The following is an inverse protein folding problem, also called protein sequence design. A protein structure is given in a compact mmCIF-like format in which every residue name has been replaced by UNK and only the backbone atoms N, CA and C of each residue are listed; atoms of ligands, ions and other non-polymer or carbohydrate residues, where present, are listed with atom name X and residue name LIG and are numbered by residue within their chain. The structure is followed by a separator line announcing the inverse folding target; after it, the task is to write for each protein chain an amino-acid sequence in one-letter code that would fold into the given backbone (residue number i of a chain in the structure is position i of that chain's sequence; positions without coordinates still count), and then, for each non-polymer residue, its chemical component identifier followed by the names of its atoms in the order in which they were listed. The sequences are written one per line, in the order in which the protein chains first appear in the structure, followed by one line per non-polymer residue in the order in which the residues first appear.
data_IF_548161260349
#
_entry.id   IF_548161260349
#
_cell.length_a   1.000
_cell.length_b   1.000
_cell.length_c   1.000
_cell.angle_alpha   90.00
_cell.angle_beta   90.00
_cell.angle_gamma   90.00
#
_symmetry.space_group_name_H-M   'P 1'
#
loop_
_entity.id
_entity.type
_entity.pdbx_description
1 polymer ?
#
# COMPACT_ATOMS: atom_id res chain seq x y z
N UNK A 1 2.91 17.92 21.14
CA UNK A 1 1.13 17.71 20.82
C UNK A 1 1.37 18.34 19.60
N UNK A 2 1.50 17.79 17.97
CA UNK A 2 1.66 19.31 16.99
C UNK A 2 0.44 19.28 16.11
N UNK A 3 0.21 20.31 15.82
CA UNK A 3 -0.60 21.07 15.62
C UNK A 3 -0.71 21.10 13.60
N UNK A 4 -1.47 20.02 13.12
CA UNK A 4 -1.81 20.24 11.61
C UNK A 4 -2.45 21.40 11.29
N UNK A 5 -1.93 22.10 10.59
CA UNK A 5 -2.33 23.26 10.41
C UNK A 5 -3.46 22.90 9.07
N UNK A 6 -4.63 23.18 9.02
CA UNK A 6 -5.43 23.48 7.88
C UNK A 6 -5.35 24.44 7.11
N UNK A 7 -5.02 24.71 5.91
CA UNK A 7 -5.14 25.08 4.99
C UNK A 7 -6.25 25.35 4.10
N UNK A 8 -7.42 25.78 4.56
CA UNK A 8 -8.69 25.41 3.63
C UNK A 8 -8.58 26.46 2.26
N UNK A 9 -9.00 25.35 1.08
CA UNK A 9 -9.00 25.90 -0.15
C UNK A 9 -10.34 26.00 -0.51
N UNK A 10 -11.64 26.86 -0.43
CA UNK A 10 -12.82 27.29 -1.35
C UNK A 10 -12.88 26.87 -2.45
N UNK A 11 -13.47 26.08 -3.21
CA UNK A 11 -13.70 25.69 -4.39
C UNK A 11 -14.85 25.34 -4.55
N UNK A 12 -16.05 26.32 -5.66
CA UNK A 12 -17.13 25.76 -6.30
C UNK A 12 -17.64 24.24 -6.37
N UNK A 13 -19.00 25.13 -5.91
CA UNK A 13 -20.11 23.63 -6.49
C UNK A 13 -20.17 23.33 -7.22
N UNK A 14 -19.87 21.70 -7.24
CA UNK A 14 -20.66 21.05 -8.21
C UNK A 14 -21.61 19.54 -7.68
N UNK A 15 -22.83 19.54 -8.31
CA UNK A 15 -23.48 18.52 -7.33
C UNK A 15 -22.65 16.98 -7.41
N UNK A 16 -22.69 16.58 -6.53
CA UNK A 16 -21.57 15.22 -5.86
C UNK A 16 -22.43 14.50 -6.18
N UNK A 17 -22.60 14.05 -7.49
CA UNK A 17 -22.09 12.58 -8.26
C UNK A 17 -21.23 12.18 -7.67
N UNK A 18 -21.04 11.83 -6.62
CA UNK A 18 -19.61 11.14 -5.78
C UNK A 18 -19.62 9.60 -7.12
N UNK A 19 -18.52 9.98 -7.68
CA UNK A 19 -17.89 8.79 -8.81
C UNK A 19 -17.00 8.03 -7.69
N UNK A 20 -17.40 6.53 -7.63
CA UNK A 20 -17.04 5.92 -6.69
C UNK A 20 -15.50 5.59 -7.15
N UNK A 21 -14.32 6.15 -6.79
CA UNK A 21 -13.13 6.15 -7.25
C UNK A 21 -12.31 4.79 -6.93
N UNK A 22 -12.90 3.56 -5.98
CA UNK A 22 -12.64 2.79 -5.38
C UNK A 22 -13.59 1.90 -4.81
N UNK A 23 -12.99 0.48 -4.75
CA UNK A 23 -14.15 -0.45 -3.93
C UNK A 23 -13.37 -0.98 -2.72
N UNK A 24 -14.07 -1.38 -1.50
CA UNK A 24 -13.31 -2.11 -0.31
C UNK A 24 -14.16 -3.48 -0.55
N UNK A 25 -13.23 -4.39 0.06
CA UNK A 25 -12.76 -5.84 0.13
C UNK A 25 -12.88 -5.97 1.97
N UNK A 26 -13.20 -6.78 2.45
CA UNK A 26 -12.77 -7.08 3.68
C UNK A 26 -11.04 -8.42 3.50
N UNK A 27 -10.30 -8.12 4.09
CA UNK A 27 -9.00 -8.93 4.09
C UNK A 27 -9.28 -10.08 3.57
N UNK A 28 -10.45 -10.70 4.31
CA UNK A 28 -10.64 -12.54 4.03
C UNK A 28 -10.82 -12.79 2.19
N UNK A 29 -11.79 -11.59 1.64
CA UNK A 29 -12.24 -11.23 0.02
C UNK A 29 -11.25 -11.29 -0.80
N UNK A 30 -10.33 -9.96 -0.44
CA UNK A 30 -9.12 -9.80 -0.59
C UNK A 30 -7.99 -10.80 -0.73
N UNK A 31 -7.62 -11.76 0.50
CA UNK A 31 -6.74 -13.14 0.80
C UNK A 31 -7.33 -13.89 -0.56
N UNK A 32 -8.58 -14.31 -0.61
CA UNK A 32 -8.86 -15.31 -1.60
C UNK A 32 -8.79 -14.93 -3.13
N UNK A 33 -8.41 -13.51 -3.57
CA UNK A 33 -8.84 -12.54 -4.74
C UNK A 33 -6.70 -12.71 -4.73
N UNK A 34 -6.22 -12.65 -3.77
CA UNK A 34 -4.96 -12.13 -4.23
C UNK A 34 -3.59 -13.54 -4.10
N UNK A 35 -4.47 -14.30 -3.21
CA UNK A 35 -3.82 -15.69 -2.99
C UNK A 35 -2.53 -16.28 -4.03
N UNK A 36 -3.54 -16.43 -5.55
CA UNK A 36 -2.82 -16.96 -6.21
C UNK A 36 -1.59 -16.17 -7.08
N UNK A 37 -1.99 -14.61 -6.93
CA UNK A 37 -1.44 -13.75 -7.52
C UNK A 37 0.23 -13.61 -6.15
N UNK A 38 -0.23 -13.33 -4.79
CA UNK A 38 0.98 -13.38 -4.13
C UNK A 38 2.21 -14.74 -3.77
N UNK A 39 1.43 -16.14 -4.25
CA UNK A 39 1.40 -17.16 -4.06
C UNK A 39 1.35 -17.82 -2.73
N UNK A 40 0.51 -17.38 -1.48
CA UNK A 40 0.36 -17.89 -0.50
C UNK A 40 -0.89 -17.07 0.16
N UNK A 41 -1.44 -16.79 1.31
CA UNK A 41 -1.86 -15.78 2.22
C UNK A 41 -0.94 -14.28 2.25
N UNK A 42 -2.39 -13.52 2.71
CA UNK A 42 -1.95 -12.05 2.66
C UNK A 42 -0.94 -11.76 3.81
N UNK A 43 -0.65 -12.30 4.96
CA UNK A 43 0.34 -12.95 6.20
C UNK A 43 1.69 -12.69 5.36
N UNK A 44 1.68 -13.29 4.25
CA UNK A 44 3.13 -13.38 3.64
C UNK A 44 3.72 -11.72 3.37
N UNK A 45 2.66 -11.00 3.34
CA UNK A 45 3.52 -9.30 3.42
C UNK A 45 4.19 -9.16 4.56
N UNK A 46 3.91 -9.96 5.94
CA UNK A 46 4.52 -9.66 6.83
C UNK A 46 5.89 -10.20 6.97
N UNK A 47 5.91 -10.58 5.93
CA UNK A 47 7.58 -11.71 5.82
C UNK A 47 8.18 -11.15 4.91
N UNK A 48 7.68 -10.28 3.66
CA UNK A 48 8.17 -9.94 2.59
C UNK A 48 9.27 -9.30 2.68
N UNK A 49 9.98 -9.37 3.41
CA UNK A 49 11.72 -8.74 3.70
C UNK A 49 12.49 -9.81 4.04
N UNK A 50 12.32 -11.00 3.89
CA UNK A 50 12.85 -12.69 3.33
C UNK A 50 12.09 -12.98 2.37
N UNK A 51 12.33 -12.15 1.21
CA UNK A 51 11.82 -12.62 -0.35
C UNK A 51 13.47 -13.17 -0.59
N UNK A 52 12.82 -14.19 -1.26
CA UNK A 52 14.68 -14.32 -2.03
C UNK A 52 15.38 -13.20 -2.97
N UNK A 53 16.38 -13.70 -3.31
CA UNK A 53 17.34 -12.86 -3.64
C UNK A 53 17.27 -12.81 -5.25
N UNK A 54 16.97 -11.17 -5.90
CA UNK A 54 16.99 -10.90 -6.99
C UNK A 54 15.22 -10.71 -7.23
N UNK A 55 14.22 -11.32 -6.06
CA UNK A 55 13.02 -10.91 -6.36
C UNK A 55 12.36 -9.48 -6.22
N UNK A 56 13.61 -8.73 -5.53
CA UNK A 56 13.25 -7.51 -5.25
C UNK A 56 13.89 -6.35 -5.49
N UNK A 57 13.42 -5.16 -5.66
CA UNK A 57 14.37 -4.15 -6.16
C UNK A 57 13.88 -2.85 -5.23
N UNK A 58 15.18 -2.45 -4.66
CA UNK A 58 14.94 -0.56 -3.50
C UNK A 58 15.19 0.11 -4.83
N UNK A 59 13.71 0.85 -4.41
CA UNK A 59 13.57 2.32 -5.58
C UNK A 59 14.23 3.69 -4.88
N UNK A 60 14.44 3.87 -3.31
CA UNK A 60 14.30 4.46 -3.04
C UNK A 60 13.90 4.81 -1.11
N UNK A 61 14.87 5.44 -0.70
CA UNK A 61 14.26 6.24 0.92
C UNK A 61 13.63 7.03 1.15
N UNK A 62 12.18 7.72 2.31
CA UNK A 62 12.08 8.90 2.03
C UNK A 62 12.92 9.54 3.50
N UNK A 63 13.41 10.25 3.62
CA UNK A 63 13.93 10.58 4.61
C UNK A 63 13.03 11.95 5.22
N UNK A 64 13.67 11.35 6.85
CA UNK A 64 12.24 12.13 7.48
C UNK A 64 10.83 12.13 7.61
N UNK A 65 10.34 10.76 6.46
CA UNK A 65 8.95 10.56 6.39
C UNK A 65 7.52 10.90 7.20
N UNK A 66 8.38 10.37 8.45
CA UNK A 66 7.18 10.82 9.34
C UNK A 66 7.03 12.51 9.39
N UNK A 67 7.92 13.18 8.78
CA UNK A 67 6.87 14.35 8.94
C UNK A 67 6.72 15.18 7.62
N UNK A 68 6.13 13.96 6.84
CA UNK A 68 5.89 14.28 5.64
C UNK A 68 4.57 14.48 4.75
N UNK A 69 4.09 14.91 3.80
CA UNK A 69 2.51 14.36 3.94
C UNK A 69 2.56 13.74 3.05
N UNK A 70 1.29 12.97 3.29
CA UNK A 70 0.99 11.51 3.04
C UNK A 70 1.32 11.53 0.61
N UNK A 71 0.96 12.86 0.51
CA UNK A 71 1.30 13.30 -0.83
C UNK A 71 2.52 13.31 -1.37
N UNK A 72 3.29 13.95 -0.85
CA UNK A 72 5.01 13.70 -1.10
C UNK A 72 5.39 12.85 -0.71
N UNK A 73 4.99 11.60 0.30
CA UNK A 73 5.48 10.64 0.66
C UNK A 73 4.64 9.47 -0.83
N UNK A 74 3.60 9.38 -1.34
CA UNK A 74 3.20 8.83 -2.72
C UNK A 74 4.14 9.36 -3.79
N UNK A 75 4.36 10.54 -4.18
CA UNK A 75 4.58 11.24 -5.03
C UNK A 75 6.88 10.78 -5.08
N UNK A 76 7.31 10.36 -4.28
CA UNK A 76 8.70 10.12 -4.46
C UNK A 76 8.32 8.24 -4.44
N UNK A 77 7.69 8.10 -4.34
CA UNK A 77 7.71 6.59 -4.93
C UNK A 77 7.51 6.22 -6.26
N UNK A 78 6.87 7.30 -6.96
CA UNK A 78 6.79 7.11 -8.44
C UNK A 78 6.14 5.77 -9.01
N UNK A 79 5.03 5.80 -8.03
CA UNK A 79 4.50 4.18 -8.48
C UNK A 79 3.88 3.62 -9.80
N UNK A 80 3.56 4.82 -10.18
CA UNK A 80 2.86 4.66 -11.87
C UNK A 80 3.52 4.64 -12.75
N UNK A 81 4.86 4.40 -12.43
CA UNK A 81 5.79 3.84 -13.16
C UNK A 81 6.04 1.95 -13.27
N UNK A 82 5.10 1.47 -11.93
CA UNK A 82 5.69 0.37 -11.81
C UNK A 82 4.45 -0.59 -11.85
N UNK A 83 3.71 0.40 -11.72
CA UNK A 83 2.17 -0.18 -11.46
C UNK A 83 0.71 0.34 -12.66
N UNK A 84 0.08 -0.37 -12.80
CA UNK A 84 -1.10 -0.12 -14.15
C UNK A 84 -2.21 -0.46 -13.80
N UNK A 85 -3.21 -0.03 -14.29
CA UNK A 85 -4.25 -0.28 -13.95
C UNK A 85 -5.13 -0.45 -12.66
N UNK A 86 -6.18 -1.87 -12.30
CA UNK A 86 -6.14 -2.18 -11.34
C UNK A 86 -5.30 -2.33 -10.13
N UNK A 87 -5.11 -1.85 -9.01
CA UNK A 87 -4.54 -2.25 -7.77
C UNK A 87 -5.22 -2.53 -6.73
N UNK A 88 -4.36 -3.36 -5.74
CA UNK A 88 -4.97 -3.30 -4.48
C UNK A 88 -4.04 -2.53 -3.42
N UNK A 89 -4.93 -2.05 -2.48
CA UNK A 89 -3.73 -1.17 -1.52
C UNK A 89 -4.07 -1.53 0.33
N UNK A 90 -3.40 -2.47 0.90
CA UNK A 90 -3.42 -2.79 2.00
C UNK A 90 -2.41 -1.85 2.71
N UNK A 91 -3.13 -1.77 3.69
CA UNK A 91 -2.29 -0.84 4.77
C UNK A 91 -2.80 -0.81 6.34
N UNK A 92 -2.29 -0.26 7.28
CA UNK A 92 -2.64 -0.58 8.94
C UNK A 92 -4.17 0.10 8.64
N UNK A 93 -4.90 0.21 8.55
CA UNK A 93 -6.51 0.43 8.25
C UNK A 93 -6.90 -0.67 7.74
N UNK A 94 -6.64 -1.40 6.57
CA UNK A 94 -6.42 -3.24 6.11
C UNK A 94 -6.99 -3.74 7.35
N UNK A 95 -5.24 -3.71 8.13
CA UNK A 95 -5.54 -4.87 9.66
C UNK A 95 -6.86 -4.38 11.00
N UNK A 96 -7.39 -3.37 10.95
CA UNK A 96 -7.54 -2.46 12.16
C UNK A 96 -9.31 -2.68 11.97
N UNK A 97 -9.58 -2.01 10.34
CA UNK A 97 -10.71 -2.06 10.15
C UNK A 97 -11.42 -3.31 9.31
N UNK A 98 -10.79 -3.85 8.51
CA UNK A 98 -11.06 -4.71 7.84
C UNK A 98 -11.51 -4.14 6.02
N UNK A 99 -10.25 -3.80 5.77
CA UNK A 99 -10.55 -2.54 4.60
C UNK A 99 -9.44 -2.34 3.68
N UNK A 100 -9.62 -3.44 2.82
CA UNK A 100 -8.55 -3.31 1.59
C UNK A 100 -9.60 -2.89 0.39
N UNK A 101 -8.68 -2.14 -0.02
CA UNK A 101 -8.84 -0.64 -0.85
C UNK A 101 -8.39 -1.56 -2.59
N UNK A 102 -9.26 -1.27 -3.91
CA UNK A 102 -9.10 -1.84 -4.78
C UNK A 102 -9.70 -0.70 -5.77
N UNK A 103 -8.61 0.04 -6.75
CA UNK A 103 -9.01 1.04 -7.95
C UNK A 103 -8.04 1.04 -8.92
N UNK A 104 -8.20 1.75 -10.11
CA UNK A 104 -7.51 2.18 -10.84
C UNK A 104 -6.31 3.09 -10.54
N UNK A 105 -5.30 2.72 -10.89
CA UNK A 105 -4.07 3.31 -10.12
C UNK A 105 -4.12 5.18 -10.60
N UNK A 106 -4.69 5.46 -11.72
CA UNK A 106 -5.02 6.92 -11.93
C UNK A 106 -6.27 7.12 -10.87
N UNK A 107 -6.44 6.67 -9.80
CA UNK A 107 -7.38 7.54 -8.85
C UNK A 107 -6.28 7.52 -7.71
N UNK A 108 -5.65 6.99 -7.17
CA UNK A 108 -4.77 6.62 -6.08
C UNK A 108 -3.83 8.12 -5.65
N UNK A 109 -3.94 8.72 -6.32
CA UNK A 109 -3.29 10.69 -6.14
C UNK A 109 -4.64 10.82 -5.20
N UNK A 110 -5.43 11.11 -6.13
CA UNK A 110 -6.93 11.59 -5.21
C UNK A 110 -7.14 10.87 -3.96
N UNK A 111 -7.38 9.78 -4.09
CA UNK A 111 -8.00 8.75 -2.89
C UNK A 111 -6.58 9.34 -1.55
N UNK A 112 -5.41 9.26 -1.77
CA UNK A 112 -4.05 9.12 -1.05
C UNK A 112 -4.63 11.05 -0.54
N UNK A 113 -5.07 12.04 -1.12
CA UNK A 113 -5.05 13.35 -0.64
C UNK A 113 -5.79 13.70 0.10
N UNK A 114 -7.16 13.16 -0.14
CA UNK A 114 -8.38 13.41 0.98
C UNK A 114 -8.04 11.74 2.35
N UNK A 115 -7.33 10.91 2.09
CA UNK A 115 -7.80 9.99 2.93
C UNK A 115 -7.44 10.18 4.23
N UNK A 116 -6.39 11.31 4.80
CA UNK A 116 -6.87 11.85 6.05
C UNK A 116 -8.13 12.49 6.83
N UNK A 117 -8.27 12.90 5.72
CA UNK A 117 -9.81 14.37 6.14
C UNK A 117 -11.03 12.79 5.96
N UNK A 118 -10.97 11.56 5.91
CA UNK A 118 -11.60 10.68 5.23
C UNK A 118 -11.65 9.43 6.68
N UNK A 119 -9.94 9.43 7.00
CA UNK A 119 -10.10 8.32 8.00
C UNK A 119 -9.18 8.74 9.34
N UNK A 120 -9.22 10.13 9.64
CA UNK A 120 -8.82 10.53 10.93
C UNK A 120 -7.54 10.10 10.82
N UNK A 121 -6.40 9.51 9.86
CA UNK A 121 -5.33 9.51 10.55
C UNK A 121 -4.48 9.15 9.07
N UNK A 122 -3.17 8.85 8.69
CA UNK A 122 -2.42 9.37 7.83
C UNK A 122 -2.26 8.08 6.82
N UNK A 123 -2.23 8.03 5.84
CA UNK A 123 -2.15 6.75 5.05
C UNK A 123 -1.18 5.82 5.00
N UNK A 124 0.34 6.93 5.00
CA UNK A 124 1.46 6.14 5.44
C UNK A 124 1.80 6.06 6.85
N UNK A 125 1.33 5.39 8.16
CA UNK A 125 1.04 5.26 9.43
C UNK A 125 1.44 3.63 9.54
N UNK A 126 2.82 3.07 8.82
CA UNK A 126 3.60 2.12 9.11
C UNK A 126 3.68 1.66 7.75
N UNK A 127 3.53 -0.19 7.54
CA UNK A 127 3.99 -0.28 6.14
C UNK A 127 2.48 -0.07 5.13
N UNK A 128 2.94 -0.47 3.85
CA UNK A 128 2.12 0.56 2.62
C UNK A 128 2.01 -0.85 1.70
N UNK A 129 0.95 -1.44 1.34
CA UNK A 129 1.70 -2.57 -0.26
C UNK A 129 0.42 -1.43 -1.45
N UNK A 130 0.98 -1.65 -2.21
CA UNK A 130 0.27 -1.62 -3.55
C UNK A 130 0.59 -2.90 -4.56
N UNK A 131 -0.30 -3.29 -4.97
CA UNK A 131 -0.36 -4.44 -5.14
C UNK A 131 -0.80 -4.91 -7.30
N UNK A 132 -0.13 -5.00 -7.65
CA UNK A 132 -0.40 -4.82 -9.19
C UNK A 132 -0.88 -6.34 -9.69
N UNK A 133 -2.29 -6.79 -9.91
CA UNK A 133 -2.31 -7.94 -10.31
C UNK A 133 -2.02 -8.38 -11.55
N UNK A 134 -2.08 -7.49 -12.47
CA UNK A 134 -1.78 -7.53 -14.17
C UNK A 134 -0.50 -8.02 -14.22
N UNK A 135 0.50 -6.67 -13.36
CA UNK A 135 2.12 -6.74 -13.69
C UNK A 135 2.64 -8.09 -12.76
N UNK A 136 1.85 -8.85 -11.64
CA UNK A 136 3.12 -9.07 -10.71
C UNK A 136 3.67 -8.67 -10.33
N UNK A 137 3.41 -7.35 -10.07
CA UNK A 137 4.24 -6.31 -9.21
C UNK A 137 3.69 -5.87 -7.49
N UNK A 138 4.42 -5.34 -6.49
CA UNK A 138 3.85 -5.13 -5.54
C UNK A 138 4.98 -4.00 -5.44
N UNK A 139 4.25 -2.41 -4.88
CA UNK A 139 5.18 -1.98 -4.23
C UNK A 139 5.11 -1.77 -2.98
N UNK A 140 5.86 -1.99 -2.15
CA UNK A 140 5.96 -1.60 -0.48
C UNK A 140 6.70 -0.39 0.06
N UNK A 141 5.93 0.38 0.96
CA UNK A 141 6.62 1.22 1.35
C UNK A 141 6.47 0.74 2.98
N UNK A 142 8.23 0.81 3.62
CA UNK A 142 7.79 -0.05 5.06
C UNK A 142 7.87 1.51 5.90
N UNK A 143 7.80 0.82 7.13
CA UNK A 143 7.76 1.55 8.11
C UNK A 143 9.20 2.50 8.74
N UNK A 144 10.54 2.05 8.04
CA UNK A 144 11.54 3.33 8.06
C UNK A 144 11.77 4.14 7.11
N UNK A 145 10.30 4.20 6.08
CA UNK A 145 10.63 5.29 4.73
C UNK A 145 11.30 4.62 3.62
N UNK A 146 11.84 3.00 3.67
CA UNK A 146 11.94 2.54 2.72
C UNK A 146 11.07 1.91 1.58
N UNK A 147 11.66 2.19 0.08
CA UNK A 147 10.41 1.76 -0.94
C UNK A 147 10.82 1.04 -1.91
N UNK A 148 10.43 -0.95 -1.52
CA UNK A 148 10.82 -0.87 -2.31
C UNK A 148 9.94 -1.67 -3.41
N UNK A 149 10.12 -2.33 -5.05
CA UNK A 149 9.10 -3.01 -5.29
C UNK A 149 9.40 -4.53 -5.97
N UNK A 150 8.80 -5.52 -5.59
CA UNK A 150 8.60 -6.69 -5.94
C UNK A 150 8.10 -7.27 -6.70
N UNK A 151 8.84 -8.30 -7.21
CA UNK A 151 7.96 -9.44 -8.08
C UNK A 151 7.11 -10.61 -7.71
N UNK A 152 6.16 -10.45 -7.87
CA UNK A 152 4.99 -11.59 -7.07
C UNK A 152 5.61 -13.04 -8.15
N UNK A 153 4.72 -14.15 -7.64
CA UNK A 153 4.70 -14.42 -6.13
C UNK A 153 5.78 -14.21 -5.65
N UNK A 154 5.34 -13.98 -3.74
CA UNK A 154 6.27 -13.93 -3.06
C UNK A 154 7.24 -15.60 -2.80
N UNK A 155 8.08 -15.18 -2.93
CA UNK A 155 8.89 -16.70 -2.42
C UNK A 155 9.95 -16.55 -1.55
N UNK A 156 9.88 -17.13 -0.78
CA UNK A 156 10.23 -17.14 1.05
C UNK A 156 11.57 -18.50 0.77
N UNK A 157 12.96 -18.62 1.39
CA UNK A 157 13.70 -19.56 0.90
C UNK A 157 13.42 -20.54 1.63
N UNK A 158 14.01 -22.02 2.36
CA UNK A 158 13.43 -22.67 2.91
C UNK A 158 13.93 -22.64 3.96
N UNK A 159 15.35 -22.25 4.03
CA UNK A 159 15.99 -21.77 5.33
C UNK A 159 15.23 -20.61 6.09
N UNK A 160 14.42 -19.79 5.49
CA UNK A 160 14.01 -18.65 6.44
C UNK A 160 11.95 -19.02 6.44
N UNK A 161 11.64 -20.05 5.71
CA UNK A 161 10.63 -20.68 5.92
C UNK A 161 11.26 -21.51 7.39
N UNK A 162 11.99 -21.90 7.64
CA UNK A 162 12.64 -22.96 9.23
C UNK A 162 12.21 -21.45 10.24
N UNK A 163 12.97 -20.62 10.09
CA UNK A 163 12.81 -19.51 11.31
C UNK A 163 11.51 -18.87 11.50
N UNK A 164 10.59 -18.17 9.77
CA UNK A 164 9.26 -18.29 10.30
C UNK A 164 8.58 -19.49 10.91
N UNK A 165 8.49 -20.48 10.73
CA UNK A 165 7.78 -21.74 11.62
C UNK A 165 8.53 -22.19 12.85
N UNK A 166 9.32 -21.29 13.26
CA UNK A 166 9.60 -21.16 14.69
C UNK A 166 9.06 -20.10 15.70
N UNK A 167 8.88 -19.15 14.98
CA UNK A 167 8.22 -17.81 15.72
C UNK A 167 6.73 -17.35 15.87
N UNK A 168 6.29 -18.47 15.15
CA UNK A 168 4.04 -18.23 14.94
C UNK A 168 3.62 -19.48 15.62
#
# INVERSE_FOLDING_TARGET
MILCIVIYSKFYGIKNNKMEIYKKYTMDKADRMLQPIIGGELILLSYISFSLEGRFKFLGKVENWENQSDTKILAAMNFKRYLSDDIFIINDNSYIKDEVYFMDVRYVELFVSDYLNKNSECFFNGDAFFISPARKTLIEFQHDGYIFLHQLPILISENEKKVISVKG
#
